data_IF_885639165212
#
_entry.id   IF_885639165212
#
_cell.length_a   1.000
_cell.length_b   1.000
_cell.length_c   1.000
_cell.angle_alpha   90.00
_cell.angle_beta   90.00
_cell.angle_gamma   90.00
#
_symmetry.space_group_name_H-M   'P 1'
#
loop_
_entity.id
_entity.type
_entity.pdbx_description
1 polymer ?
#
# COMPACT_ATOMS: atom_id res chain seq x y z
N UNK A 1 -29.05 -3.49 -21.08
CA UNK A 1 -28.68 -2.65 -20.14
C UNK A 1 -28.23 -2.64 -18.91
N UNK A 2 -26.81 -3.40 -18.42
CA UNK A 2 -25.59 -2.47 -17.89
C UNK A 2 -26.17 -1.55 -17.02
N UNK A 3 -25.95 -1.84 -15.87
CA UNK A 3 -25.07 -1.02 -14.64
C UNK A 3 -24.14 -2.18 -14.05
N UNK A 4 -23.44 -2.45 -14.28
CA UNK A 4 -22.33 -2.92 -13.37
C UNK A 4 -21.42 -1.89 -12.67
N UNK A 5 -22.16 -0.76 -11.47
CA UNK A 5 -21.34 -0.23 -10.80
C UNK A 5 -19.76 -0.63 -10.54
N UNK A 6 -19.06 0.02 -10.49
CA UNK A 6 -18.19 0.22 -9.04
C UNK A 6 -16.67 -0.30 -8.80
N UNK A 7 -16.31 -0.62 -10.53
CA UNK A 7 -14.56 -1.35 -10.16
C UNK A 7 -13.79 0.09 -9.27
N UNK A 8 -13.64 -0.07 -8.10
CA UNK A 8 -12.99 0.89 -7.35
C UNK A 8 -11.54 0.67 -7.56
N UNK A 9 -10.28 0.85 -7.87
CA UNK A 9 -9.36 0.34 -8.19
C UNK A 9 -8.47 -0.11 -6.94
N UNK A 10 -8.79 0.18 -5.93
CA UNK A 10 -8.24 -0.15 -4.59
C UNK A 10 -8.64 -1.05 -3.32
N UNK A 11 -10.05 -1.96 -3.70
CA UNK A 11 -10.35 -3.19 -3.33
C UNK A 11 -9.49 -4.28 -3.53
N UNK A 12 -7.71 -4.60 -3.31
CA UNK A 12 -7.87 -6.09 -3.31
C UNK A 12 -8.55 -6.74 -2.31
N UNK A 13 -9.15 -8.00 -3.30
CA UNK A 13 -10.10 -9.08 -2.33
C UNK A 13 -9.30 -9.73 -0.91
N UNK A 14 -9.77 -9.69 0.22
CA UNK A 14 -9.47 -10.05 1.53
C UNK A 14 -8.33 -11.09 1.36
N UNK A 15 -9.20 -11.92 0.27
CA UNK A 15 -7.88 -13.15 -0.34
C UNK A 15 -6.41 -12.97 -0.92
N UNK A 16 -6.41 -11.80 -1.58
CA UNK A 16 -4.84 -11.12 -1.91
C UNK A 16 -4.22 -10.96 -0.51
N UNK A 17 -4.94 -10.23 0.90
CA UNK A 17 -4.14 -9.98 1.73
C UNK A 17 -3.98 -11.33 2.46
N UNK A 18 -4.37 -12.54 2.35
CA UNK A 18 -3.99 -13.37 3.15
C UNK A 18 -3.04 -14.27 2.71
N UNK A 19 -2.17 -13.83 1.79
CA UNK A 19 -1.16 -14.86 0.86
C UNK A 19 0.67 -14.03 0.94
N UNK A 20 0.13 -12.64 1.32
CA UNK A 20 1.78 -11.68 1.04
C UNK A 20 2.01 -11.30 2.34
N UNK A 21 3.03 -12.36 2.90
CA UNK A 21 3.98 -12.02 3.53
C UNK A 21 4.74 -10.83 3.29
N UNK A 22 4.86 -10.01 3.75
CA UNK A 22 4.61 -8.31 4.16
C UNK A 22 6.25 -8.16 4.73
N UNK A 23 7.16 -8.43 3.58
CA UNK A 23 8.95 -8.17 3.83
C UNK A 23 9.10 -6.41 4.23
N UNK A 24 9.13 -6.09 5.60
CA UNK A 24 9.57 -4.55 5.85
C UNK A 24 10.96 -4.43 5.30
N UNK A 25 11.75 -4.83 5.16
CA UNK A 25 13.16 -4.78 4.26
C UNK A 25 13.12 -4.66 3.34
N UNK A 26 12.51 -5.24 2.33
CA UNK A 26 12.22 -4.39 1.15
C UNK A 26 11.14 -2.96 0.57
N UNK A 27 10.39 -3.25 2.00
CA UNK A 27 9.46 -1.77 2.00
C UNK A 27 9.97 -0.80 2.17
N UNK A 28 11.06 -1.19 3.33
CA UNK A 28 12.06 0.22 3.75
C UNK A 28 13.66 0.04 3.67
N UNK A 29 13.99 0.10 2.63
CA UNK A 29 15.74 -0.05 1.97
C UNK A 29 16.42 0.44 3.05
N UNK A 30 17.68 0.29 3.32
CA UNK A 30 18.43 0.93 4.28
C UNK A 30 18.60 1.28 5.64
N UNK A 31 17.82 0.56 6.26
CA UNK A 31 17.66 0.32 7.36
C UNK A 31 18.70 -0.36 8.19
N UNK A 32 19.80 -0.06 8.99
CA UNK A 32 20.72 -0.56 10.02
C UNK A 32 19.94 -2.03 10.15
N UNK A 33 18.96 -2.22 10.72
CA UNK A 33 18.51 -2.87 11.38
C UNK A 33 17.62 -3.90 11.21
N UNK A 34 17.32 -4.94 11.30
CA UNK A 34 16.26 -6.33 10.25
C UNK A 34 14.69 -5.96 10.90
N UNK A 35 14.05 -5.29 10.15
CA UNK A 35 12.52 -4.29 10.72
C UNK A 35 12.09 -5.72 10.64
N UNK A 36 11.36 -7.04 9.89
CA UNK A 36 11.04 -7.95 10.33
C UNK A 36 11.22 -8.80 11.50
N UNK A 37 12.56 -8.64 11.83
CA UNK A 37 12.66 -8.95 13.29
C UNK A 37 12.21 -8.32 14.47
N UNK A 38 12.05 -6.88 14.21
CA UNK A 38 11.61 -5.55 15.63
C UNK A 38 9.78 -5.46 15.26
N UNK A 39 9.06 -6.16 13.99
CA UNK A 39 8.10 -5.98 14.11
C UNK A 39 7.87 -7.33 13.16
N UNK A 40 7.61 -8.62 14.10
CA UNK A 40 7.33 -9.68 13.28
C UNK A 40 6.06 -9.91 13.61
N UNK A 41 5.03 -9.30 14.19
CA UNK A 41 3.58 -9.30 14.18
C UNK A 41 3.19 -8.75 13.08
N UNK A 42 2.04 -9.95 11.91
CA UNK A 42 1.59 -9.13 11.44
C UNK A 42 1.18 -8.42 10.78
N UNK A 43 -0.25 -7.96 12.18
CA UNK A 43 -0.57 -6.82 11.84
C UNK A 43 0.33 -5.44 11.88
N UNK A 44 1.30 -5.40 12.42
CA UNK A 44 2.09 -4.29 12.36
C UNK A 44 2.85 -4.05 11.04
N UNK A 45 3.09 -5.42 10.53
CA UNK A 45 3.59 -5.59 9.07
C UNK A 45 2.66 -5.29 8.04
N UNK A 46 1.43 -5.46 8.09
CA UNK A 46 0.24 -4.68 7.28
C UNK A 46 0.00 -3.59 7.06
N UNK A 47 0.11 -2.81 8.40
CA UNK A 47 -0.15 -1.78 8.36
C UNK A 47 0.85 -1.10 8.26
N UNK A 48 2.27 -0.80 8.48
CA UNK A 48 3.10 -0.54 7.60
C UNK A 48 3.07 -0.24 5.93
N UNK A 49 2.52 -1.38 5.51
CA UNK A 49 2.84 -1.46 3.89
C UNK A 49 1.64 -0.72 3.39
N UNK A 50 0.74 -0.68 4.26
CA UNK A 50 -1.29 0.01 3.61
C UNK A 50 -0.38 1.37 4.06
N UNK A 51 0.10 2.36 4.99
CA UNK A 51 0.47 3.07 5.06
C UNK A 51 1.64 3.81 4.11
N UNK A 52 2.50 3.38 3.89
CA UNK A 52 3.02 3.14 2.60
C UNK A 52 2.61 3.59 1.47
N UNK A 53 1.62 2.75 1.25
CA UNK A 53 0.86 2.64 -0.16
C UNK A 53 -0.12 3.73 -0.14
N UNK A 54 -0.77 4.33 0.83
CA UNK A 54 -1.63 5.20 1.09
C UNK A 54 -0.86 6.35 0.64
N UNK A 55 0.41 6.85 1.55
CA UNK A 55 1.66 7.68 1.17
C UNK A 55 1.59 7.92 -0.65
N UNK A 56 2.25 6.31 -1.33
CA UNK A 56 2.17 6.92 -2.23
C UNK A 56 1.03 7.08 -3.61
N UNK A 57 0.15 7.21 -3.20
CA UNK A 57 -1.04 7.05 -3.73
C UNK A 57 -1.68 8.71 -3.29
N UNK A 58 -1.64 9.28 -2.22
CA UNK A 58 -1.67 10.72 -1.87
C UNK A 58 -0.70 11.60 -3.15
N UNK A 59 0.29 11.01 -3.11
CA UNK A 59 1.50 11.79 -3.67
C UNK A 59 1.17 11.68 -5.21
N UNK A 60 0.67 10.61 -5.57
CA UNK A 60 0.23 10.68 -7.13
C UNK A 60 -1.26 11.24 -7.62
N UNK A 61 -2.33 11.05 -6.50
CA UNK A 61 -3.03 12.47 -6.69
C UNK A 61 -3.04 13.52 -6.35
N UNK A 62 -1.93 14.38 -5.25
CA UNK A 62 -1.49 15.89 -5.74
C UNK A 62 -1.04 15.79 -7.02
N UNK A 63 -0.17 15.13 -7.82
CA UNK A 63 0.65 15.20 -8.89
C UNK A 63 -0.40 15.09 -9.79
N UNK A 64 -1.41 14.53 -9.86
CA UNK A 64 -1.95 14.58 -11.09
C UNK A 64 -3.29 15.92 -10.77
N UNK A 65 -3.28 16.37 -9.77
CA UNK A 65 -3.93 18.04 -9.52
C UNK A 65 -3.12 19.32 -10.08
N UNK A 66 -1.86 19.29 -9.97
CA UNK A 66 -1.26 20.20 -10.40
C UNK A 66 -0.60 19.77 -12.01
N UNK A 67 -1.15 18.38 -12.62
CA UNK A 67 -1.04 18.85 -14.58
C UNK A 67 -2.06 19.16 -15.02
N UNK A 68 -3.73 19.64 -14.25
CA UNK A 68 -4.61 19.96 -14.84
C UNK A 68 -4.56 21.91 -14.79
N UNK A 69 -3.77 22.52 -14.80
CA UNK A 69 -2.88 23.79 -14.02
C UNK A 69 -1.98 24.22 -15.87
N UNK A 70 -2.09 23.05 -16.65
CA UNK A 70 -1.00 24.09 -18.17
C UNK A 70 -2.13 23.80 -18.90
#
# INVERSE_FOLDING_TARGET
MEEKEGQTPGALTEEEEKKREVDLNLLFPGKDYDLNRLFADEGTRKLLYELKRNKREIERFIKSLNLEEE
#
